data_IF_117492932191
#
_entry.id   IF_117492932191
#
_cell.length_a   1.000
_cell.length_b   1.000
_cell.length_c   1.000
_cell.angle_alpha   90.00
_cell.angle_beta   90.00
_cell.angle_gamma   90.00
#
_symmetry.space_group_name_H-M   'P 1'
#
loop_
_entity.id
_entity.type
_entity.pdbx_description
1 polymer ?
#
# COMPACT_ATOMS: atom_id res chain seq x y z
N UNK A 1 9.34 25.51 -5.78
CA UNK A 1 9.63 24.42 -5.09
C UNK A 1 9.51 24.29 -3.62
N UNK A 2 8.36 23.28 -3.07
CA UNK A 2 8.41 23.72 -1.54
C UNK A 2 9.31 22.52 -1.04
N UNK A 3 10.09 22.66 -0.42
CA UNK A 3 11.29 22.52 0.46
C UNK A 3 11.09 21.72 1.07
N UNK A 4 10.81 20.01 1.50
CA UNK A 4 10.60 19.62 2.48
C UNK A 4 10.58 19.45 3.55
N UNK A 5 11.10 20.68 4.16
CA UNK A 5 11.30 20.78 5.78
C UNK A 5 11.15 20.34 6.85
N UNK A 6 9.65 20.77 6.54
CA UNK A 6 8.77 20.30 8.04
C UNK A 6 8.31 18.50 7.91
N UNK A 7 8.39 18.56 6.64
CA UNK A 7 8.14 16.74 6.39
C UNK A 7 9.48 15.82 6.87
N UNK A 8 10.17 16.69 6.78
CA UNK A 8 11.76 16.02 6.85
C UNK A 8 11.69 15.30 8.54
N UNK A 9 11.46 16.22 9.12
CA UNK A 9 11.67 15.93 10.96
C UNK A 9 10.70 15.12 10.92
N UNK A 10 9.47 14.35 10.52
CA UNK A 10 8.98 13.26 11.17
C UNK A 10 9.50 11.55 10.25
N UNK A 11 10.06 11.87 9.11
CA UNK A 11 10.55 10.57 8.44
C UNK A 11 11.95 10.34 8.27
N UNK A 12 12.62 11.67 9.49
CA UNK A 12 14.21 11.94 10.34
C UNK A 12 14.84 10.44 10.94
N UNK A 13 14.11 10.21 11.54
CA UNK A 13 13.86 8.56 12.70
C UNK A 13 13.76 7.39 12.51
N UNK A 14 13.30 7.20 10.67
CA UNK A 14 13.25 6.32 9.86
C UNK A 14 14.79 6.00 8.92
N UNK A 15 15.64 6.57 9.06
CA UNK A 15 17.07 6.38 7.25
C UNK A 15 17.64 7.79 8.26
N UNK A 16 16.91 8.86 7.57
CA UNK A 16 17.86 10.06 7.77
C UNK A 16 17.71 10.70 9.02
N UNK A 17 17.84 10.37 10.24
CA UNK A 17 17.18 11.45 11.40
C UNK A 17 17.76 12.75 10.93
N UNK A 18 17.64 13.77 11.26
CA UNK A 18 17.90 15.03 11.12
C UNK A 18 18.28 15.86 9.90
N UNK A 19 18.32 14.76 8.46
CA UNK A 19 19.13 15.39 7.50
C UNK A 19 17.80 15.14 6.31
N UNK A 20 17.68 16.16 5.36
CA UNK A 20 16.61 16.32 4.31
C UNK A 20 17.69 15.93 3.18
N UNK A 21 17.15 14.71 3.08
CA UNK A 21 17.39 13.63 1.80
C UNK A 21 17.10 14.02 0.73
N UNK A 22 16.29 14.58 -0.08
CA UNK A 22 16.05 15.67 -1.31
C UNK A 22 14.74 16.63 -1.27
N UNK A 23 14.72 16.99 -2.53
CA UNK A 23 13.59 17.63 -2.24
C UNK A 23 12.65 16.97 -3.62
N UNK A 24 11.00 17.23 -3.54
CA UNK A 24 10.06 16.74 -3.91
C UNK A 24 8.57 17.46 -4.14
N UNK A 25 8.37 17.63 -5.22
CA UNK A 25 7.12 18.19 -5.89
C UNK A 25 6.08 17.45 -5.68
N UNK A 26 6.03 15.74 -5.41
CA UNK A 26 5.18 14.72 -5.60
C UNK A 26 4.26 14.99 -4.92
N UNK A 27 4.42 15.42 -2.97
CA UNK A 27 3.27 15.01 -2.34
C UNK A 27 3.45 16.58 -1.10
N UNK A 28 2.56 16.77 -0.94
CA UNK A 28 2.40 17.70 0.14
C UNK A 28 1.65 17.28 1.58
N UNK A 29 2.03 17.45 2.34
CA UNK A 29 1.65 17.00 4.01
C UNK A 29 2.17 18.11 4.68
N UNK A 30 0.75 18.32 5.53
CA UNK A 30 0.35 19.06 6.91
C UNK A 30 -0.09 18.07 7.88
N UNK A 31 1.00 17.53 8.76
CA UNK A 31 0.49 16.60 9.60
C UNK A 31 -0.25 17.93 10.42
N UNK A 32 -0.01 18.74 11.18
CA UNK A 32 -0.75 19.94 12.49
C UNK A 32 -1.92 20.23 11.78
N UNK A 33 -2.60 20.20 10.24
CA UNK A 33 -3.17 20.62 9.43
C UNK A 33 -4.31 19.24 9.57
N UNK A 34 -4.24 18.40 9.03
CA UNK A 34 -4.35 16.87 8.54
C UNK A 34 -4.27 17.42 7.18
N UNK A 35 -3.78 17.73 6.53
CA UNK A 35 -3.65 17.99 4.76
C UNK A 35 -2.87 16.62 3.95
N UNK A 36 -3.45 16.17 3.12
CA UNK A 36 -2.31 15.41 2.39
C UNK A 36 -2.92 15.62 0.99
N UNK A 37 -2.02 15.86 0.00
CA UNK A 37 -1.93 16.35 -1.63
C UNK A 37 -1.01 15.74 -2.13
N UNK A 38 -1.53 15.57 -3.32
CA UNK A 38 -0.87 14.86 -4.46
C UNK A 38 -0.27 15.83 -5.54
N UNK A 39 0.89 16.61 -5.87
CA UNK A 39 0.93 17.43 -6.96
C UNK A 39 -0.30 18.34 -6.79
N UNK A 40 -0.83 19.32 -5.56
CA UNK A 40 -0.98 19.72 -5.60
C UNK A 40 -2.50 19.52 -4.87
N UNK A 41 -3.67 18.21 -5.79
CA UNK A 41 -4.91 17.63 -5.60
C UNK A 41 -5.30 17.78 -3.92
N UNK A 42 -5.83 17.30 -3.47
CA UNK A 42 -6.35 16.99 -2.31
C UNK A 42 -6.59 15.61 -2.56
N UNK A 43 -6.65 14.97 -1.36
CA UNK A 43 -6.34 13.26 -1.41
C UNK A 43 -8.13 13.17 -1.47
N UNK A 44 -8.82 13.94 -0.50
CA UNK A 44 -10.22 13.79 -0.55
C UNK A 44 -11.01 13.74 -2.14
N UNK A 45 -10.42 14.57 -2.70
CA UNK A 45 -10.86 14.90 -4.71
C UNK A 45 -10.40 13.66 -4.88
N UNK A 46 -8.94 13.29 -4.98
CA UNK A 46 -8.80 11.95 -5.84
C UNK A 46 -9.49 10.93 -5.58
N UNK A 47 -9.66 10.56 -4.13
CA UNK A 47 -9.69 9.50 -3.66
C UNK A 47 -12.06 9.22 -3.95
N UNK A 48 -12.61 10.09 -4.31
CA UNK A 48 -13.53 10.35 -4.72
C UNK A 48 -14.20 10.73 -5.71
N UNK A 49 -13.13 11.03 -6.69
CA UNK A 49 -13.25 11.45 -8.19
C UNK A 49 -12.45 10.95 -9.16
N UNK A 50 -11.31 10.24 -8.67
CA UNK A 50 -10.29 9.78 -9.79
C UNK A 50 -9.90 8.30 -9.64
N UNK A 51 -9.27 7.25 -10.65
CA UNK A 51 -9.52 5.81 -10.54
C UNK A 51 -7.55 6.44 -10.09
N UNK A 52 -7.30 4.79 -9.80
CA UNK A 52 -6.02 4.48 -9.12
C UNK A 52 -4.72 4.96 -10.24
N UNK A 53 -5.08 4.17 -11.03
CA UNK A 53 -4.72 4.43 -12.94
C UNK A 53 -4.55 6.04 -12.95
N UNK A 54 -5.71 6.90 -13.08
CA UNK A 54 -5.44 7.95 -13.10
C UNK A 54 -4.42 9.06 -11.94
N UNK A 55 -4.19 8.41 -10.71
CA UNK A 55 -3.65 9.00 -9.73
C UNK A 55 -1.90 8.32 -9.99
N UNK A 56 -2.12 7.16 -10.84
CA UNK A 56 -0.66 6.45 -10.95
C UNK A 56 0.00 7.48 -12.04
N UNK A 57 -0.80 8.16 -13.02
CA UNK A 57 -0.28 9.03 -14.14
C UNK A 57 -0.09 10.26 -13.79
N UNK A 58 -0.91 10.90 -12.76
CA UNK A 58 -0.40 12.35 -12.01
C UNK A 58 0.96 12.05 -11.21
N UNK A 59 0.63 11.31 -10.55
CA UNK A 59 2.50 11.25 -10.00
C UNK A 59 3.37 10.67 -10.15
N UNK A 60 3.55 9.99 -11.72
CA UNK A 60 4.67 9.31 -12.38
C UNK A 60 4.51 10.84 -13.25
N UNK A 61 4.07 11.40 -13.82
CA UNK A 61 3.69 12.15 -15.18
C UNK A 61 3.83 14.22 -14.78
N UNK A 62 3.27 13.94 -14.04
CA UNK A 62 2.43 15.51 -13.18
C UNK A 62 1.21 16.23 -12.65
N UNK A 63 1.26 15.46 -13.93
CA UNK A 63 -0.63 15.98 -14.59
C UNK A 63 -1.68 15.25 -14.27
N UNK A 64 -2.78 15.48 -14.18
CA UNK A 64 -4.01 14.79 -14.48
C UNK A 64 -4.33 14.23 -16.09
N UNK A 65 -4.07 12.80 -16.47
CA UNK A 65 -4.34 12.55 -17.62
C UNK A 65 -5.65 13.24 -18.51
N UNK A 66 -5.06 13.58 -19.78
CA UNK A 66 -6.59 13.41 -20.54
C UNK A 66 -7.22 11.97 -21.09
N UNK A 67 -8.56 11.83 -21.48
CA UNK A 67 -9.17 10.99 -21.69
C UNK A 67 -7.93 10.22 -22.58
N UNK A 68 -7.64 10.72 -23.55
CA UNK A 68 -6.68 9.83 -24.75
C UNK A 68 -5.52 9.27 -23.81
N UNK A 69 -5.00 10.32 -23.25
CA UNK A 69 -4.01 9.02 -22.24
C UNK A 69 -3.96 8.21 -21.32
N UNK A 70 -5.04 8.63 -20.83
CA UNK A 70 -5.40 7.76 -19.64
C UNK A 70 -5.77 6.57 -20.41
N UNK A 71 -6.56 6.38 -21.90
CA UNK A 71 -6.88 5.18 -22.15
C UNK A 71 -5.34 4.92 -23.32
N UNK A 72 -4.42 5.54 -23.64
CA UNK A 72 -3.05 4.64 -23.90
C UNK A 72 -2.19 4.15 -22.64
N UNK A 73 -2.47 4.96 -21.32
CA UNK A 73 -1.99 4.56 -20.42
C UNK A 73 -2.35 3.13 -19.98
N UNK A 74 -4.12 2.96 -19.70
CA UNK A 74 -4.53 1.59 -19.78
C UNK A 74 -4.21 0.60 -20.30
N UNK A 75 -4.08 1.17 -21.79
CA UNK A 75 -3.94 0.18 -22.80
C UNK A 75 -2.32 -0.73 -22.99
N UNK A 76 -1.64 0.64 -22.11
CA UNK A 76 0.18 -0.25 -22.34
C UNK A 76 0.40 -0.87 -21.05
N UNK A 77 -0.50 -0.60 -19.93
CA UNK A 77 -0.98 -1.43 -19.05
C UNK A 77 -0.92 -2.58 -19.03
N UNK A 78 -2.50 -3.18 -19.76
CA UNK A 78 -3.06 -3.97 -19.77
C UNK A 78 -1.98 -5.45 -20.69
N UNK A 79 -1.06 -4.83 -21.79
CA UNK A 79 -0.64 -5.00 -22.77
C UNK A 79 0.60 -6.19 -22.15
N UNK A 80 0.65 -5.98 -20.40
CA UNK A 80 2.05 -5.87 -19.81
C UNK A 80 1.67 -6.91 -18.47
N UNK A 81 0.33 -6.75 -18.06
CA UNK A 81 -0.25 -7.77 -17.07
C UNK A 81 0.60 -9.30 -16.89
N UNK A 82 0.54 -10.21 -17.70
CA UNK A 82 1.33 -11.53 -18.34
C UNK A 82 2.82 -11.13 -17.80
N UNK A 83 3.03 -12.49 -16.37
CA UNK A 83 4.89 -12.35 -16.32
C UNK A 83 5.02 -13.86 -17.37
N UNK A 84 6.27 -13.46 -17.62
CA UNK A 84 7.05 -15.02 -17.79
C UNK A 84 6.75 -16.44 -17.13
N UNK A 85 6.97 -17.21 -17.59
CA UNK A 85 5.67 -18.97 -17.17
C UNK A 85 7.14 -19.11 -15.95
N UNK A 86 8.84 -19.35 -16.33
CA UNK A 86 9.65 -19.81 -15.50
C UNK A 86 9.50 -18.33 -14.16
N UNK A 87 8.88 -17.80 -13.94
CA UNK A 87 8.65 -16.77 -12.68
C UNK A 87 7.56 -17.97 -11.95
N UNK A 88 7.12 -18.80 -12.06
CA UNK A 88 6.55 -19.83 -11.56
C UNK A 88 7.48 -20.59 -10.52
N UNK A 89 8.77 -21.27 -11.47
CA UNK A 89 9.40 -22.03 -11.21
C UNK A 89 9.91 -20.96 -9.87
N UNK A 90 10.41 -20.11 -9.91
CA UNK A 90 10.42 -18.79 -9.18
C UNK A 90 9.70 -19.49 -7.41
N UNK A 91 8.24 -19.06 -7.81
CA UNK A 91 7.72 -19.16 -6.89
C UNK A 91 7.14 -20.53 -6.34
N UNK A 92 7.40 -21.63 -6.73
CA UNK A 92 7.52 -22.87 -6.54
C UNK A 92 8.42 -23.07 -5.53
N UNK A 93 9.95 -22.59 -5.26
CA UNK A 93 10.56 -22.70 -4.71
C UNK A 93 10.86 -21.95 -3.29
N UNK A 94 9.81 -21.12 -3.07
CA UNK A 94 9.31 -20.87 -1.77
C UNK A 94 8.68 -21.99 -1.00
N UNK A 95 8.93 -21.35 0.58
CA UNK A 95 7.89 -22.77 1.03
C UNK A 95 6.24 -22.04 1.53
N UNK A 96 5.53 -22.77 1.65
CA UNK A 96 4.09 -22.25 1.72
C UNK A 96 3.75 -21.52 2.87
N UNK A 97 4.89 -21.25 4.00
CA UNK A 97 4.56 -20.32 5.21
C UNK A 97 5.32 -19.47 4.64
N UNK A 98 6.22 -19.24 3.88
CA UNK A 98 6.98 -17.69 3.48
C UNK A 98 6.21 -16.63 3.52
N UNK A 99 6.58 -15.43 3.82
CA UNK A 99 5.83 -14.67 4.57
C UNK A 99 5.58 -13.86 2.47
N UNK A 100 4.23 -12.94 2.18
CA UNK A 100 4.02 -13.12 1.55
C UNK A 100 5.10 -11.85 0.89
N UNK A 101 5.54 -10.93 1.39
CA UNK A 101 6.04 -9.61 1.20
C UNK A 101 7.65 -9.94 0.62
N UNK A 102 8.19 -11.07 1.77
CA UNK A 102 9.06 -11.33 1.27
C UNK A 102 9.59 -12.37 -0.14
N UNK A 103 8.27 -12.83 -0.61
CA UNK A 103 8.10 -13.34 -1.76
C UNK A 103 7.86 -12.44 -2.92
N UNK A 104 7.61 -11.43 -2.99
CA UNK A 104 7.06 -10.30 -4.08
C UNK A 104 8.22 -9.69 -3.95
N UNK A 105 8.85 -9.44 -2.92
CA UNK A 105 10.19 -8.35 -3.61
C UNK A 105 11.17 -9.57 -3.94
N UNK A 106 11.24 -10.91 -3.87
CA UNK A 106 12.13 -11.50 -4.42
C UNK A 106 11.23 -11.57 -5.93
N UNK A 107 10.56 -12.25 -6.12
CA UNK A 107 9.99 -12.36 -7.80
C UNK A 107 10.15 -10.39 -8.18
N UNK A 108 9.66 -9.24 -7.79
CA UNK A 108 10.13 -8.10 -8.56
C UNK A 108 11.23 -8.09 -8.72
N UNK A 109 12.47 -8.17 -7.99
CA UNK A 109 13.57 -8.29 -8.17
C UNK A 109 14.26 -9.38 -9.27
N UNK A 110 13.66 -10.34 -9.48
CA UNK A 110 13.94 -11.63 -10.55
C UNK A 110 13.47 -11.02 -12.07
N UNK A 111 13.14 -10.10 -12.14
CA UNK A 111 11.94 -9.59 -13.09
C UNK A 111 13.39 -8.86 -14.06
N UNK A 112 14.23 -8.81 -13.22
CA UNK A 112 15.64 -7.83 -13.92
C UNK A 112 16.59 -8.87 -14.80
N UNK A 113 16.00 -9.85 -14.69
CA UNK A 113 16.64 -11.58 -15.33
C UNK A 113 15.50 -11.62 -16.56
N UNK A 114 14.51 -11.19 -16.64
CA UNK A 114 13.79 -11.15 -17.74
C UNK A 114 13.99 -9.82 -18.42
N UNK A 115 14.17 -8.94 -18.33
CA UNK A 115 14.42 -7.87 -18.46
C UNK A 115 15.69 -7.09 -18.90
N UNK A 116 17.39 -7.46 -19.30
CA UNK A 116 18.32 -7.33 -19.00
C UNK A 116 18.27 -5.83 -19.55
N UNK A 117 17.84 -5.33 -20.57
CA UNK A 117 17.89 -4.05 -20.59
C UNK A 117 17.65 -3.04 -19.71
N UNK A 118 17.37 -3.46 -19.06
CA UNK A 118 16.86 -2.34 -17.80
C UNK A 118 17.80 -2.65 -16.70
N UNK A 119 19.16 -3.28 -17.14
CA UNK A 119 20.73 -2.85 -16.55
C UNK A 119 20.97 -2.06 -17.27
N UNK A 120 21.25 -1.63 -18.43
CA UNK A 120 22.34 -0.66 -19.19
C UNK A 120 21.65 1.11 -18.42
N UNK A 121 23.20 1.39 -17.59
CA UNK A 121 22.87 2.47 -16.85
C UNK A 121 22.91 3.54 -17.90
N UNK A 122 22.50 3.89 -19.34
CA UNK A 122 22.30 4.91 -20.57
C UNK A 122 20.56 4.29 -21.51
N UNK A 123 20.12 3.43 -20.48
CA UNK A 123 18.63 3.53 -20.62
C UNK A 123 17.95 5.07 -21.09
N UNK A 124 17.05 4.90 -22.23
CA UNK A 124 16.25 5.89 -22.50
C UNK A 124 15.42 5.94 -21.46
N UNK A 125 14.63 7.44 -21.83
CA UNK A 125 13.54 7.65 -20.78
C UNK A 125 12.08 6.26 -21.30
N UNK A 126 12.22 6.42 -22.66
CA UNK A 126 11.30 5.24 -23.15
C UNK A 126 11.40 4.17 -22.60
N UNK A 127 12.53 3.45 -22.29
CA UNK A 127 12.53 2.46 -21.85
C UNK A 127 12.57 2.03 -20.02
N UNK A 128 12.85 3.39 -19.89
CA UNK A 128 12.45 3.37 -18.11
C UNK A 128 10.81 3.67 -18.27
N UNK A 129 10.23 4.69 -19.13
CA UNK A 129 9.04 4.85 -18.90
C UNK A 129 8.09 3.28 -18.83
N UNK A 130 8.89 2.86 -20.23
CA UNK A 130 7.90 1.03 -20.43
C UNK A 130 8.55 0.28 -19.22
N UNK A 131 9.26 0.34 -18.52
CA UNK A 131 9.77 -0.99 -16.90
C UNK A 131 9.18 -0.27 -16.05
N UNK A 132 8.47 1.15 -15.70
CA UNK A 132 7.30 1.96 -15.28
C UNK A 132 6.09 1.17 -15.23
N UNK A 133 5.60 0.80 -16.64
CA UNK A 133 4.73 -0.14 -16.97
C UNK A 133 4.35 -1.18 -16.58
N UNK A 134 5.73 -1.61 -16.82
CA UNK A 134 5.56 -2.99 -16.64
C UNK A 134 5.74 -3.84 -14.88
N UNK A 135 6.36 -2.91 -14.52
CA UNK A 135 5.93 -2.95 -12.76
C UNK A 135 4.67 -2.62 -12.84
N UNK A 136 4.38 -1.71 -12.73
CA UNK A 136 2.59 -1.25 -12.54
C UNK A 136 1.21 -2.38 -12.84
N UNK A 137 1.88 -2.64 -14.62
CA UNK A 137 1.07 -4.09 -14.60
C UNK A 137 1.21 -5.63 -14.30
N UNK A 138 2.81 -5.45 -13.52
CA UNK A 138 2.79 -7.03 -12.96
C UNK A 138 2.62 -7.03 -11.60
N UNK A 139 2.45 -6.12 -10.99
CA UNK A 139 2.86 -6.21 -9.30
C UNK A 139 1.01 -7.05 -9.11
N UNK A 140 0.31 -7.00 -9.51
CA UNK A 140 -0.90 -7.24 -8.69
C UNK A 140 -0.76 -8.70 -9.74
N UNK A 141 -0.24 -9.35 -10.67
CA UNK A 141 -0.31 -10.61 -11.25
C UNK A 141 0.75 -11.38 -10.17
N UNK A 142 2.09 -10.64 -9.30
CA UNK A 142 3.07 -11.47 -8.31
C UNK A 142 1.96 -11.37 -7.34
N UNK A 143 1.46 -10.80 -7.18
CA UNK A 143 0.97 -10.62 -5.58
C UNK A 143 -0.13 -11.86 -5.38
N UNK A 144 -0.68 -11.66 -6.47
CA UNK A 144 -2.22 -12.76 -6.55
C UNK A 144 -1.12 -14.20 -6.57
N UNK A 145 -0.49 -14.39 -7.74
CA UNK A 145 0.12 -15.67 -7.58
C UNK A 145 1.03 -15.60 -5.93
N UNK A 146 1.51 -15.15 -5.04
CA UNK A 146 2.08 -15.39 -4.23
C UNK A 146 1.28 -15.60 -3.13
N UNK A 147 -0.31 -14.92 -2.85
CA UNK A 147 -1.11 -15.52 -2.28
C UNK A 147 -1.49 -17.03 -3.21
N UNK A 148 -1.55 -16.88 -3.94
CA UNK A 148 -2.31 -18.95 -4.44
C UNK A 148 -1.17 -19.88 -4.15
N UNK A 149 0.33 -19.36 -4.44
CA UNK A 149 1.07 -20.12 -3.96
C UNK A 149 1.06 -20.47 -2.43
N UNK A 150 0.67 -19.80 -1.70
CA UNK A 150 0.76 -19.74 -0.29
C UNK A 150 -0.72 -20.77 0.57
N UNK A 151 -2.10 -20.25 -0.85
CA UNK A 151 -3.19 -21.01 -0.16
C UNK A 151 -3.30 -22.93 -1.25
N UNK A 152 -1.90 -22.83 -1.76
CA UNK A 152 -1.58 -24.34 -2.49
C UNK A 152 -3.02 -24.43 -3.48
N UNK A 153 -3.03 -23.44 -4.35
CA UNK A 153 -4.23 -23.24 -5.24
C UNK A 153 -3.59 -22.95 -6.55
N UNK A 154 -4.57 -23.38 -7.42
CA UNK A 154 -3.71 -22.82 -8.97
C UNK A 154 -3.72 -21.33 -8.97
N UNK A 155 -2.91 -21.03 -9.86
CA UNK A 155 -2.85 -19.46 -10.07
C UNK A 155 -3.63 -19.16 -11.12
N UNK A 156 -4.30 -18.20 -11.28
CA UNK A 156 -5.77 -17.43 -12.06
C UNK A 156 -4.93 -16.68 -12.91
N UNK A 157 -4.61 -16.71 -14.33
CA UNK A 157 -3.90 -15.32 -15.18
C UNK A 157 -5.03 -13.80 -15.43
N UNK A 158 -3.99 -13.19 -15.86
CA UNK A 158 -4.74 -11.89 -15.52
C UNK A 158 -6.10 -12.22 -16.46
N UNK A 159 -6.52 -11.29 -16.82
CA UNK A 159 -8.05 -10.93 -17.99
C UNK A 159 -8.30 -9.56 -18.24
N UNK A 160 -7.72 -9.48 -19.61
CA UNK A 160 -7.58 -7.96 -20.24
C UNK A 160 -8.84 -7.69 -20.38
N UNK A 161 -10.01 -8.30 -20.29
CA UNK A 161 -11.30 -7.28 -20.34
C UNK A 161 -11.59 -6.55 -19.07
N UNK A 162 -10.83 -6.86 -17.99
CA UNK A 162 -11.14 -5.83 -16.90
C UNK A 162 -10.16 -5.18 -16.34
N UNK A 163 -10.78 -4.02 -15.77
CA UNK A 163 -10.26 -3.20 -14.87
C UNK A 163 -8.71 -3.51 -14.19
N UNK A 164 -8.31 -2.47 -13.83
CA UNK A 164 -6.91 -2.81 -12.79
C UNK A 164 -7.49 -3.58 -11.41
N UNK A 165 -8.19 -2.80 -10.50
CA UNK A 165 -8.75 -3.51 -9.18
C UNK A 165 -9.63 -4.98 -9.61
N UNK A 166 -10.19 -4.99 -10.70
CA UNK A 166 -11.14 -6.44 -11.01
C UNK A 166 -10.20 -7.36 -11.31
N UNK A 167 -9.24 -7.17 -12.13
CA UNK A 167 -8.50 -8.05 -12.38
C UNK A 167 -7.42 -8.71 -11.29
N UNK A 168 -7.23 -7.66 -10.44
CA UNK A 168 -6.30 -8.35 -8.90
C UNK A 168 -7.21 -8.97 -8.48
N UNK A 169 -8.25 -8.65 -7.97
CA UNK A 169 -9.28 -9.41 -7.38
C UNK A 169 -10.02 -10.81 -7.92
N UNK A 170 -10.07 -10.71 -9.34
CA UNK A 170 -10.54 -12.29 -9.94
C UNK A 170 -8.43 -13.24 -9.79
N UNK A 171 -7.78 -12.34 -10.20
CA UNK A 171 -6.65 -13.22 -9.53
C UNK A 171 -6.32 -13.70 -8.57
N UNK A 172 -6.47 -13.31 -7.32
CA UNK A 172 -6.03 -13.78 -6.07
C UNK A 172 -6.92 -14.24 -5.78
N UNK A 173 -8.39 -14.18 -5.64
CA UNK A 173 -9.82 -15.03 -5.06
C UNK A 173 -10.37 -16.21 -6.21
N UNK A 174 -10.38 -15.77 -7.50
CA UNK A 174 -10.69 -16.72 -8.52
C UNK A 174 -10.54 -17.65 -8.49
N UNK A 175 -10.78 -18.96 -8.65
CA UNK A 175 -10.43 -20.30 -9.41
C UNK A 175 -10.47 -20.67 -10.64
N UNK A 176 -9.28 -21.26 -11.52
CA UNK A 176 -9.53 -21.70 -13.10
C UNK A 176 -10.60 -22.24 -13.13
N UNK A 177 -11.87 -23.26 -12.43
CA UNK A 177 -12.42 -24.17 -12.65
C UNK A 177 -13.91 -23.48 -12.54
N UNK A 178 -14.06 -22.16 -12.67
CA UNK A 178 -15.53 -21.27 -11.91
C UNK A 178 -15.18 -19.89 -12.51
N UNK A 179 -15.87 -19.55 -13.29
CA UNK A 179 -16.37 -17.77 -13.27
C UNK A 179 -16.42 -17.29 -11.77
N UNK A 180 -15.36 -16.33 -11.80
CA UNK A 180 -15.33 -14.99 -10.66
C UNK A 180 -16.25 -13.80 -10.74
N UNK A 181 -17.53 -13.39 -10.55
CA UNK A 181 -18.17 -12.11 -10.53
C UNK A 181 -17.37 -11.33 -9.42
N UNK A 182 -16.62 -9.96 -10.32
CA UNK A 182 -16.13 -8.89 -9.48
C UNK A 182 -17.22 -8.20 -8.64
N UNK A 183 -17.26 -8.10 -7.64
CA UNK A 183 -18.23 -7.06 -6.61
C UNK A 183 -17.56 -6.04 -7.51
N UNK A 184 -18.20 -4.70 -7.70
CA UNK A 184 -18.10 -3.40 -8.02
C UNK A 184 -17.67 -2.69 -7.15
N UNK A 185 -18.47 -3.00 -5.78
CA UNK A 185 -17.84 -2.04 -4.26
C UNK A 185 -17.17 -2.60 -4.04
N UNK A 186 -16.52 -3.73 -4.04
CA UNK A 186 -15.31 -3.98 -3.64
C UNK A 186 -14.03 -3.92 -4.48
N UNK A 187 -14.38 -3.97 -5.66
CA UNK A 187 -12.93 -3.24 -6.73
C UNK A 187 -12.92 -1.63 -6.30
N UNK A 188 -14.43 -0.83 -6.44
CA UNK A 188 -14.33 0.77 -6.06
C UNK A 188 -13.18 0.86 -4.40
N UNK A 189 -13.51 -0.08 -3.81
CA UNK A 189 -12.78 0.19 -2.49
C UNK A 189 -11.30 -0.30 -2.57
N UNK A 190 -11.09 -1.33 -3.14
CA UNK A 190 -9.66 -1.48 -3.42
C UNK A 190 -8.70 -0.01 -4.09
N UNK A 191 -9.82 0.12 -5.22
CA UNK A 191 -9.24 1.74 -5.88
C UNK A 191 -8.83 2.51 -4.98
N UNK A 192 -9.74 2.96 -3.92
CA UNK A 192 -9.54 4.07 -3.05
C UNK A 192 -8.55 3.72 -2.36
N UNK A 193 -8.30 2.74 -1.87
CA UNK A 193 -6.98 1.70 -0.91
C UNK A 193 -5.81 2.17 -1.38
N UNK A 194 -6.04 1.75 -2.65
CA UNK A 194 -4.73 1.84 -3.73
C UNK A 194 -4.20 3.24 -4.00
N UNK A 195 -5.20 4.50 -4.47
CA UNK A 195 -5.23 6.01 -4.59
C UNK A 195 -4.24 6.50 -3.40
N UNK A 196 -5.14 6.11 -1.60
CA UNK A 196 -4.65 6.48 -0.48
C UNK A 196 -3.11 5.72 -0.05
N UNK A 197 -3.23 5.43 -0.51
CA UNK A 197 -1.41 4.53 -0.31
C UNK A 197 -0.61 4.74 -1.49
N UNK A 198 -0.78 5.75 -2.37
CA UNK A 198 0.01 5.48 -3.69
C UNK A 198 1.51 6.48 -3.17
N UNK A 199 1.29 7.38 -2.35
CA UNK A 199 2.38 8.34 -1.81
C UNK A 199 2.20 8.69 -0.49
N UNK A 200 3.31 8.72 0.05
CA UNK A 200 3.52 9.65 1.24
C UNK A 200 5.28 10.49 1.56
N UNK A 201 5.04 11.38 0.42
CA UNK A 201 5.91 11.83 0.32
C UNK A 201 7.40 10.78 0.54
N UNK A 202 8.65 11.58 1.53
CA UNK A 202 10.06 10.74 1.75
C UNK A 202 10.31 9.56 2.50
N UNK A 203 9.22 8.55 2.47
CA UNK A 203 9.02 7.72 3.31
C UNK A 203 10.62 6.94 3.14
N UNK A 204 9.73 5.53 3.91
CA UNK A 204 11.10 4.77 4.22
C UNK A 204 11.45 3.96 2.79
N UNK A 205 10.37 2.99 2.18
CA UNK A 205 10.34 2.67 0.87
C UNK A 205 10.90 3.74 0.01
N UNK A 206 10.74 5.08 -0.70
CA UNK A 206 10.31 5.56 -1.40
C UNK A 206 11.96 6.36 -1.16
N UNK A 207 12.76 6.70 0.12
CA UNK A 207 14.12 6.78 -0.07
C UNK A 207 14.76 5.46 -0.38
N UNK A 208 14.62 4.34 0.01
CA UNK A 208 15.62 3.29 -0.02
C UNK A 208 15.20 2.86 -2.01
N UNK A 209 14.50 3.17 -2.22
CA UNK A 209 13.89 3.03 -3.95
C UNK A 209 15.04 3.99 -4.36
N UNK A 210 15.53 4.84 -3.95
CA UNK A 210 16.13 6.51 -4.61
C UNK A 210 17.70 5.82 -4.29
N UNK A 211 18.19 5.15 -2.69
CA UNK A 211 19.20 5.38 -2.74
C UNK A 211 19.66 3.87 -3.84
N UNK A 212 18.76 2.81 -3.60
CA UNK A 212 19.58 1.73 -4.80
C UNK A 212 19.46 2.24 -5.97
N UNK A 213 18.55 3.28 -6.54
CA UNK A 213 18.83 3.41 -8.10
C UNK A 213 19.73 4.49 -8.07
N UNK A 214 20.13 4.95 -7.38
CA UNK A 214 21.39 5.97 -7.14
C UNK A 214 22.65 5.72 -7.77
N UNK A 215 22.92 3.80 -7.34
CA UNK A 215 23.67 3.23 -8.21
C UNK A 215 23.86 3.02 -9.07
N UNK A 216 22.48 3.26 -10.16
CA UNK A 216 21.99 2.92 -11.62
C UNK A 216 21.57 1.29 -11.22
N UNK A 217 21.37 0.97 -10.33
CA UNK A 217 20.40 -0.74 -10.54
C UNK A 217 19.47 -0.66 -11.96
N UNK A 218 19.16 -1.44 -11.90
CA UNK A 218 17.51 -1.58 -11.96
C UNK A 218 16.49 -1.32 -11.80
N UNK A 219 15.30 -0.78 -12.08
CA UNK A 219 14.37 -0.29 -12.14
C UNK A 219 13.51 -1.60 -11.36
N UNK A 220 13.21 -2.75 -11.74
CA UNK A 220 13.07 -3.98 -10.30
C UNK A 220 13.63 -4.25 -9.51
N UNK A 221 15.11 -4.06 -9.03
CA UNK A 221 15.79 -4.12 -8.07
C UNK A 221 15.35 -3.43 -7.08
N UNK A 222 15.05 -1.81 -7.72
CA UNK A 222 15.16 -0.28 -6.86
C UNK A 222 13.80 -0.45 -6.26
N UNK A 223 12.65 -1.29 -6.74
CA UNK A 223 11.57 -1.57 -6.08
C UNK A 223 11.14 -2.40 -5.56
N UNK A 224 12.08 -3.47 -5.62
CA UNK A 224 12.21 -4.81 -4.63
C UNK A 224 13.02 -4.54 -3.32
N UNK A 225 13.93 -3.44 -3.29
CA UNK A 225 14.56 -3.17 -1.89
C UNK A 225 13.44 -1.93 -1.34
N UNK A 226 12.48 -1.30 -2.18
CA UNK A 226 11.17 -0.31 -1.38
C UNK A 226 10.48 -1.35 -0.97
N UNK A 227 9.88 -2.28 -1.54
CA UNK A 227 9.00 -3.23 -1.36
C UNK A 227 10.10 -4.11 0.22
N UNK A 228 10.98 -4.29 -0.12
CA UNK A 228 11.37 -5.01 1.20
C UNK A 228 11.70 -3.68 2.64
N UNK A 229 11.42 -2.43 2.28
CA UNK A 229 11.38 -1.59 3.39
C UNK A 229 10.13 -1.73 4.14
N UNK A 230 8.74 -1.93 2.90
CA UNK A 230 7.75 -1.69 3.38
C UNK A 230 7.19 -2.87 4.30
N UNK A 231 7.86 -4.11 4.16
CA UNK A 231 8.10 -5.40 5.35
C UNK A 231 8.28 -4.93 6.71
N UNK A 232 9.54 -3.70 6.99
CA UNK A 232 9.60 -3.72 8.29
C UNK A 232 8.68 -2.95 9.29
N UNK A 233 8.67 -3.46 10.53
CA UNK A 233 7.72 -3.02 11.28
C UNK A 233 7.63 -1.60 11.77
N UNK A 234 8.37 -0.89 11.58
CA UNK A 234 8.15 0.37 11.88
C UNK A 234 7.93 1.46 10.40
N UNK A 235 7.26 0.32 9.35
CA UNK A 235 6.75 0.88 8.03
C UNK A 235 5.39 0.12 7.97
N UNK A 236 5.15 0.01 6.51
CA UNK A 236 4.48 -1.07 6.30
C UNK A 236 3.60 -2.15 7.20
N UNK A 237 4.65 -2.66 7.75
CA UNK A 237 4.26 -4.19 8.76
C UNK A 237 3.22 -3.44 10.17
N UNK A 238 3.23 -2.18 10.32
CA UNK A 238 1.84 -2.39 10.93
C UNK A 238 0.66 -2.56 10.95
N UNK A 239 0.36 -2.63 9.66
CA UNK A 239 -1.03 -3.58 9.45
C UNK A 239 -1.11 -4.60 10.14
N UNK A 240 0.18 -5.81 9.40
CA UNK A 240 -0.09 -6.42 10.38
C UNK A 240 0.11 -6.95 11.91
N UNK A 241 0.55 -6.05 12.40
CA UNK A 241 0.49 -5.67 13.85
C UNK A 241 -0.98 -5.43 14.52
N UNK A 242 -1.09 -4.79 13.77
CA UNK A 242 -3.22 -4.06 14.02
C UNK A 242 -3.51 -5.71 14.15
N UNK A 243 -3.63 -6.51 12.66
CA UNK A 243 -4.58 -7.69 12.93
C UNK A 243 -4.34 -8.62 13.67
N UNK A 244 -3.09 -8.90 13.84
CA UNK A 244 -2.40 -9.91 15.10
C UNK A 244 -2.83 -9.26 17.10
N UNK A 245 -2.88 -7.72 16.62
CA UNK A 245 -3.19 -7.13 18.14
C UNK A 245 -4.74 -7.92 17.87
N UNK A 246 -5.61 -6.94 17.04
CA UNK A 246 -7.36 -7.48 17.18
C UNK A 246 -7.41 -8.79 17.52
N UNK A 247 -6.83 -9.71 16.88
CA UNK A 247 -6.84 -11.45 17.04
C UNK A 247 -6.55 -11.90 18.11
N UNK A 248 -5.64 -10.95 18.91
CA UNK A 248 -5.21 -11.79 20.06
C UNK A 248 -6.38 -10.81 20.85
N UNK A 249 -7.06 -9.96 20.87
CA UNK A 249 -8.18 -9.67 21.67
C UNK A 249 -9.01 -10.31 21.65
N UNK A 250 -9.72 -10.73 20.02
CA UNK A 250 -10.81 -11.63 20.06
C UNK A 250 -10.22 -13.18 20.76
N UNK A 251 -9.16 -13.56 20.48
CA UNK A 251 -8.55 -14.87 21.49
C UNK A 251 -9.53 -14.75 22.99
N UNK A 252 -8.62 -13.81 23.31
CA UNK A 252 -8.65 -13.41 25.12
C UNK A 252 -10.29 -13.18 25.30
N UNK A 253 -11.28 -12.95 24.77
CA UNK A 253 -12.45 -12.66 24.99
C UNK A 253 -13.09 -11.94 24.66
N UNK A 254 -12.43 -10.25 24.02
CA UNK A 254 -12.72 -9.75 23.43
C UNK A 254 -12.82 -8.13 24.01
N UNK A 255 -12.49 -8.31 25.54
CA UNK A 255 -12.45 -7.50 26.49
C UNK A 255 -11.47 -5.99 26.23
N UNK A 256 -12.01 -5.25 25.47
CA UNK A 256 -11.55 -3.72 25.05
C UNK A 256 -10.57 -2.69 26.39
N UNK A 257 -11.71 -3.03 27.43
CA UNK A 257 -11.19 -1.83 28.65
C UNK A 257 -9.89 -2.77 28.94
N UNK A 258 -9.68 -3.78 28.99
CA UNK A 258 -8.51 -4.95 30.05
C UNK A 258 -7.52 -4.04 28.92
N UNK A 259 -7.62 -4.22 27.60
CA UNK A 259 -6.29 -3.90 26.80
C UNK A 259 -6.02 -2.38 26.39
N UNK A 260 -7.20 -1.11 26.77
CA UNK A 260 -6.98 0.00 26.60
C UNK A 260 -5.87 0.64 28.19
N UNK A 261 -6.46 -0.36 29.48
CA UNK A 261 -5.66 0.23 30.69
C UNK A 261 -4.16 -0.90 30.34
N UNK A 262 -4.24 -1.95 29.87
CA UNK A 262 -2.59 -2.15 29.76
C UNK A 262 -1.97 -1.09 28.84
N UNK A 263 -2.45 -0.47 28.02
CA UNK A 263 -2.17 0.66 27.04
C UNK A 263 -1.39 1.89 28.12
N UNK A 264 -1.68 1.92 28.87
CA UNK A 264 -1.81 3.72 29.35
C UNK A 264 -0.82 2.74 30.43
N UNK A 265 -1.00 1.54 30.74
CA UNK A 265 -0.17 1.19 32.13
C UNK A 265 1.41 1.35 31.19
N UNK A 266 2.14 1.75 31.84
CA UNK A 266 4.00 1.98 30.98
C UNK A 266 5.12 1.15 31.37
N UNK A 267 4.37 0.54 33.04
CA UNK A 267 5.61 -1.00 33.00
C UNK A 267 4.66 -2.15 32.38
N UNK A 268 3.63 -2.35 31.34
CA UNK A 268 3.32 -3.28 30.54
C UNK A 268 3.61 -3.01 29.30
N UNK A 269 4.05 -4.26 28.22
CA UNK A 269 4.76 -4.05 27.25
C UNK A 269 4.01 -3.54 25.96
N UNK A 270 2.71 -3.76 26.23
CA UNK A 270 1.20 -3.86 25.45
C UNK A 270 1.62 -2.53 24.33
N UNK A 271 1.43 -2.32 23.34
CA UNK A 271 1.01 -0.86 22.24
C UNK A 271 -0.02 -1.15 21.91
N UNK A 272 -1.14 0.00 21.86
CA UNK A 272 -2.08 -0.12 21.24
C UNK A 272 -1.51 0.23 19.57
N UNK A 273 -1.55 -0.84 18.62
CA UNK A 273 -1.41 -0.44 17.40
C UNK A 273 -2.51 0.00 16.22
N UNK A 274 -2.33 0.86 15.56
CA UNK A 274 -3.70 1.43 14.95
C UNK A 274 -3.66 2.73 15.14
N UNK A 275 -3.25 3.24 16.25
CA UNK A 275 -2.94 4.47 16.91
C UNK A 275 -2.02 5.49 16.93
N UNK A 276 -2.22 6.74 16.65
CA UNK A 276 -0.87 7.60 16.50
C UNK A 276 -0.50 7.78 15.28
N UNK A 277 0.42 8.59 15.04
CA UNK A 277 0.97 8.98 13.78
C UNK A 277 1.71 9.88 13.71
N UNK A 278 2.98 9.15 13.16
CA UNK A 278 4.10 10.00 13.26
C UNK A 278 4.47 11.81 12.58
N UNK A 279 3.02 11.51 11.52
CA UNK A 279 3.57 13.38 10.68
C UNK A 279 1.92 13.76 11.86
N UNK A 280 0.65 13.26 11.39
CA UNK A 280 -0.06 13.87 11.67
C UNK A 280 -0.18 14.12 13.42
N UNK A 281 -0.76 14.69 13.80
CA UNK A 281 -0.97 15.29 15.37
C UNK A 281 -2.64 15.60 15.46
N UNK A 282 -2.83 15.63 14.50
CA UNK A 282 -4.68 15.22 14.43
C UNK A 282 -4.58 14.29 13.52
N UNK A 283 -6.49 14.27 13.12
CA UNK A 283 -6.87 13.21 12.83
C UNK A 283 -6.54 13.17 11.06
N UNK A 284 -5.68 11.46 10.32
CA UNK A 284 -5.33 11.54 9.26
C UNK A 284 -6.30 11.52 8.17
N UNK A 285 -6.69 12.41 6.87
CA UNK A 285 -7.35 12.83 6.21
C UNK A 285 -8.07 11.18 5.30
N UNK A 286 -7.14 10.50 5.44
CA UNK A 286 -7.28 9.25 4.75
C UNK A 286 -8.29 8.04 5.46
N UNK A 287 -8.29 8.02 7.01
CA UNK A 287 -8.49 7.24 7.87
C UNK A 287 -9.94 6.94 7.60
N UNK A 288 -10.93 8.76 7.37
CA UNK A 288 -12.07 8.69 7.16
C UNK A 288 -12.48 8.06 6.12
N UNK A 289 -11.88 8.04 4.72
CA UNK A 289 -11.79 7.65 3.71
C UNK A 289 -12.18 6.30 3.95
N UNK A 290 -10.96 5.27 4.28
CA UNK A 290 -11.13 4.07 4.66
C UNK A 290 -12.25 3.63 5.21
N UNK A 291 -12.48 4.22 6.28
CA UNK A 291 -13.87 3.89 7.12
C UNK A 291 -15.07 3.90 6.62
N UNK A 292 -15.18 4.85 5.80
CA UNK A 292 -16.12 4.97 4.77
C UNK A 292 -16.70 3.49 3.55
N UNK A 293 -15.36 3.46 2.97
CA UNK A 293 -14.95 2.37 2.15
C UNK A 293 -15.19 1.26 2.74
N UNK A 294 -14.73 0.73 3.93
CA UNK A 294 -15.42 -0.67 4.58
C UNK A 294 -16.41 -0.32 5.05
N UNK A 295 -17.23 0.17 5.42
CA UNK A 295 -18.53 0.21 5.93
C UNK A 295 -19.19 -0.42 4.69
N UNK A 296 -19.17 0.91 3.44
CA UNK A 296 -19.99 0.49 1.86
C UNK A 296 -19.85 -1.54 1.79
N UNK A 297 -18.55 -1.44 1.49
CA UNK A 297 -17.91 -3.34 1.53
C UNK A 297 -19.18 -4.62 2.32
N UNK A 298 -18.74 -3.64 3.84
CA UNK A 298 -19.39 -4.75 4.77
C UNK A 298 -20.74 -5.12 4.74
N UNK A 299 -21.41 -3.58 4.10
CA UNK A 299 -23.08 -3.64 3.95
C UNK A 299 -23.05 -4.45 3.66
N UNK A 300 -22.45 -4.34 1.43
CA UNK A 300 -22.54 -4.95 0.38
C UNK A 300 -22.67 -6.54 0.58
N UNK A 301 -21.79 -7.04 1.29
CA UNK A 301 -21.01 -8.02 1.54
C UNK A 301 -22.02 -9.38 2.87
N UNK A 302 -22.57 -8.36 3.40
CA UNK A 302 -23.35 -8.71 4.75
C UNK A 302 -22.60 -9.65 5.64
N UNK A 303 -21.34 -9.32 5.74
CA UNK A 303 -20.15 -9.99 6.73
C UNK A 303 -20.25 -9.08 7.74
N UNK A 304 -20.52 -9.62 9.04
CA UNK A 304 -20.15 -8.90 10.53
C UNK A 304 -18.73 -9.79 10.64
N UNK A 305 -18.22 -9.13 11.06
CA UNK A 305 -16.38 -8.93 11.44
C UNK A 305 -16.33 -8.63 12.86
N UNK A 306 -16.07 -9.85 13.71
CA UNK A 306 -16.18 -9.37 15.02
C UNK A 306 -14.34 -8.98 15.26
N UNK A 307 -13.27 -8.83 14.58
CA UNK A 307 -12.29 -8.22 13.93
C UNK A 307 -12.57 -7.01 14.17
N UNK A 308 -13.07 -6.35 13.51
CA UNK A 308 -13.94 -5.08 13.04
C UNK A 308 -14.62 -4.45 14.15
N UNK A 309 -15.48 -5.53 15.17
CA UNK A 309 -16.22 -4.88 15.49
C UNK A 309 -15.18 -4.58 17.33
N UNK A 310 -14.48 -5.38 17.33
CA UNK A 310 -13.04 -4.60 18.37
C UNK A 310 -12.54 -3.52 18.14
N UNK A 311 -12.05 -3.44 16.88
CA UNK A 311 -11.53 -1.95 16.09
C UNK A 311 -12.27 -0.96 16.32
N UNK A 312 -13.42 -1.23 15.78
CA UNK A 312 -14.53 0.50 16.03
C UNK A 312 -14.50 0.41 17.95
N UNK A 313 -14.69 -0.35 18.68
CA UNK A 313 -15.14 -0.18 20.00
C UNK A 313 -13.33 0.58 20.34
N UNK A 314 -12.62 0.35 20.18
CA UNK A 314 -11.09 0.89 20.09
C UNK A 314 -10.80 2.44 20.02
N UNK A 315 -11.48 2.23 18.89
CA UNK A 315 -11.27 3.82 18.41
C UNK A 315 -12.53 4.54 19.05
N UNK A 316 -13.87 4.34 19.41
CA UNK A 316 -14.29 4.90 20.06
C UNK A 316 -14.23 5.46 21.35
N UNK A 317 -13.36 4.55 22.37
CA UNK A 317 -12.85 4.20 23.36
C UNK A 317 -11.34 5.70 23.30
N UNK A 318 -10.80 5.63 22.45
CA UNK A 318 -9.51 6.02 22.02
C UNK A 318 -10.25 7.60 21.85
N UNK A 319 -10.97 7.77 20.70
CA UNK A 319 -11.79 9.36 20.99
C UNK A 319 -12.22 10.05 22.15
N UNK A 320 -12.42 9.13 23.07
CA UNK A 320 -13.39 9.98 24.48
C UNK A 320 -11.86 10.05 25.38
N UNK A 321 -11.56 9.25 25.53
CA UNK A 321 -10.56 8.66 26.90
C UNK A 321 -9.13 10.22 26.61
N UNK A 322 -9.27 11.18 27.56
CA UNK A 322 -8.33 12.09 27.64
C UNK A 322 -6.97 11.68 28.07
N UNK A 323 -6.40 10.58 28.41
CA UNK A 323 -5.10 9.48 27.71
C UNK A 323 -4.44 9.82 26.58
N UNK A 324 -5.41 9.50 25.21
CA UNK A 324 -5.02 9.39 24.02
C UNK A 324 -5.17 11.17 23.27
N UNK A 325 -6.48 11.48 23.64
CA UNK A 325 -6.59 12.92 22.91
C UNK A 325 -5.18 13.82 23.55
N UNK A 326 -4.60 13.67 24.69
CA UNK A 326 -3.89 14.69 25.20
C UNK A 326 -2.45 14.23 24.63
N UNK A 327 -2.17 13.09 23.85
CA UNK A 327 -0.91 12.72 23.32
C UNK A 327 -1.16 12.47 22.03
N UNK A 328 -1.95 13.04 21.08
CA UNK A 328 -2.18 13.02 20.32
C UNK A 328 -2.80 11.39 19.25
N UNK A 329 -2.97 10.32 20.24
CA UNK A 329 -3.13 9.01 19.94
C UNK A 329 -4.35 8.90 18.85
N UNK A 330 -4.68 9.84 17.93
CA UNK A 330 -5.99 9.29 17.33
C UNK A 330 -5.58 8.07 16.41
N UNK A 331 -6.67 7.34 15.86
CA UNK A 331 -6.70 6.39 14.89
C UNK A 331 -5.99 6.73 13.69
N UNK A 332 -5.15 5.91 12.86
CA UNK A 332 -4.65 5.90 12.05
C UNK A 332 -5.36 5.25 10.47
N UNK A 333 -4.45 4.85 9.57
CA UNK A 333 -4.79 4.24 8.48
C UNK A 333 -4.84 2.49 8.59
N UNK A 334 -3.86 1.74 9.48
CA UNK A 334 -3.70 1.12 9.94
C UNK A 334 -4.48 0.10 10.16
#
# INVERSE_FOLDING_TARGET
PYTSSAASDVYKRQGFKNTGSTESAITFLNGEEGILRYRGYAIEDLAEKSSFLEVAFLLIYGELPTIEELKDFQERIVHHTLVHEDVKSILDGFPSNAHPMGVLSSLVSSLTAFYPKSLDPNRSKEEVDGTIIRILAKLPTLAAWSYKNRMRQPVVYPNNNLDYCSNFLRMMFGLPTEEFDVNPVVSKALDKLLILHADHEQNCSASTVRIVGSSHASLYASVSAGIAALWGPLHGGANQAVIEMLEAIRKDGGDVSKYVAKAKDKSDPFRLMGFGHRVYKNFDPRATIIKKAADEVLAELGVNDPVLDIAKKLEDIALKDDYFIARGLYPNVD
#
